data_IF_854709674391
#
_entry.id   IF_854709674391
#
_cell.length_a   1.000
_cell.length_b   1.000
_cell.length_c   1.000
_cell.angle_alpha   90.00
_cell.angle_beta   90.00
_cell.angle_gamma   90.00
#
_symmetry.space_group_name_H-M   'P 1'
#
loop_
_entity.id
_entity.type
_entity.pdbx_description
1 polymer ?
#
# COMPACT_ATOMS: atom_id res chain seq x y z
N UNK A 1 31.88 3.76 -3.32
CA UNK A 1 31.88 2.45 -2.53
C UNK A 1 30.50 2.17 -2.71
N UNK A 2 30.19 0.84 -3.09
CA UNK A 2 28.97 0.53 -3.47
C UNK A 2 28.46 -0.28 -2.17
N UNK A 3 27.69 -0.23 -1.28
CA UNK A 3 27.23 -0.87 -0.46
C UNK A 3 25.68 -1.56 -0.47
N UNK A 4 25.98 -2.90 -0.18
CA UNK A 4 25.20 -3.90 -0.59
C UNK A 4 24.58 -4.38 0.28
N UNK A 5 23.44 -3.71 0.35
CA UNK A 5 22.15 -3.56 1.95
C UNK A 5 21.76 -5.36 2.15
N UNK A 6 22.24 -6.13 1.53
CA UNK A 6 21.59 -7.58 1.38
C UNK A 6 19.65 -7.88 2.28
N UNK A 7 19.40 -7.19 0.94
CA UNK A 7 17.75 -7.25 1.07
C UNK A 7 17.22 -8.41 1.24
N UNK A 8 16.79 -9.13 2.36
CA UNK A 8 16.32 -10.41 2.49
C UNK A 8 14.63 -9.97 3.29
N UNK A 9 14.08 -11.33 2.47
CA UNK A 9 12.66 -11.67 4.11
C UNK A 9 13.19 -12.77 4.34
N UNK A 10 13.67 -12.70 6.15
CA UNK A 10 13.73 -13.63 7.33
C UNK A 10 13.29 -14.64 7.45
N UNK A 11 11.39 -14.50 6.93
CA UNK A 11 10.20 -15.75 7.15
C UNK A 11 9.14 -15.15 6.95
N UNK A 12 8.20 -15.23 7.14
CA UNK A 12 6.77 -15.29 7.03
C UNK A 12 6.12 -16.19 8.09
N UNK A 13 6.42 -17.20 9.17
CA UNK A 13 5.62 -18.12 10.00
C UNK A 13 5.35 -19.23 9.52
N UNK A 14 5.37 -19.54 8.46
CA UNK A 14 5.35 -20.81 7.76
C UNK A 14 5.87 -21.89 7.26
N UNK A 15 6.35 -23.08 7.75
CA UNK A 15 7.41 -23.60 7.62
C UNK A 15 7.86 -23.71 6.17
N UNK A 16 6.91 -24.23 5.44
CA UNK A 16 7.05 -24.29 3.86
C UNK A 16 7.27 -23.26 2.87
N UNK A 17 7.25 -22.41 3.27
CA UNK A 17 7.79 -20.50 2.47
C UNK A 17 8.92 -20.17 3.22
N UNK A 18 9.36 -20.49 4.23
CA UNK A 18 10.04 -20.18 5.36
C UNK A 18 11.83 -21.12 4.71
N UNK A 19 11.30 -22.50 3.97
CA UNK A 19 12.36 -23.20 3.45
C UNK A 19 12.24 -22.79 2.76
N UNK A 20 11.20 -21.91 1.27
CA UNK A 20 11.86 -21.98 0.00
C UNK A 20 12.04 -20.11 0.56
N UNK A 21 12.49 -19.44 1.29
CA UNK A 21 13.33 -18.39 1.59
C UNK A 21 14.13 -17.97 1.92
N UNK A 22 14.90 -19.82 2.55
CA UNK A 22 15.86 -19.61 2.72
C UNK A 22 16.89 -20.31 1.84
N UNK A 23 16.18 -20.10 0.76
CA UNK A 23 16.98 -20.30 -0.48
C UNK A 23 17.27 -19.00 -1.18
N UNK A 24 18.46 -18.45 -0.98
CA UNK A 24 19.06 -17.10 -1.37
C UNK A 24 18.38 -15.99 -2.45
N UNK A 25 18.50 -17.26 -3.47
CA UNK A 25 17.60 -17.38 -5.30
C UNK A 25 16.63 -16.64 -5.22
N UNK A 26 15.55 -17.68 -4.40
CA UNK A 26 14.33 -17.59 -4.27
C UNK A 26 14.00 -16.08 -3.34
N UNK A 27 14.80 -16.17 -2.50
CA UNK A 27 14.93 -14.64 -1.91
C UNK A 27 14.34 -13.43 -2.11
N UNK A 28 15.58 -13.06 -3.14
CA UNK A 28 15.75 -12.24 -4.31
C UNK A 28 14.62 -12.30 -5.29
N UNK A 29 13.92 -13.12 -5.63
CA UNK A 29 13.26 -13.12 -6.43
C UNK A 29 11.68 -12.88 -6.02
N UNK A 30 11.72 -13.37 -5.04
CA UNK A 30 10.36 -13.02 -4.55
C UNK A 30 10.47 -11.47 -3.81
N UNK A 31 11.53 -11.04 -2.81
CA UNK A 31 11.36 -9.43 -2.75
C UNK A 31 11.43 -8.39 -3.83
N UNK A 32 11.99 -9.18 -5.25
CA UNK A 32 11.68 -8.71 -6.67
C UNK A 32 10.37 -8.17 -7.15
N UNK A 33 9.28 -9.53 -6.34
CA UNK A 33 8.03 -9.42 -7.32
C UNK A 33 7.62 -8.81 -6.45
N UNK A 34 7.53 -8.87 -4.81
CA UNK A 34 6.84 -7.89 -4.04
C UNK A 34 7.01 -6.40 -4.25
N UNK A 35 8.31 -6.12 -4.79
CA UNK A 35 8.42 -4.78 -4.68
C UNK A 35 8.07 -4.24 -6.02
N UNK A 36 7.73 -5.15 -7.01
CA UNK A 36 7.20 -4.95 -8.34
C UNK A 36 5.68 -4.80 -8.43
N UNK A 37 5.05 -5.78 -7.24
CA UNK A 37 3.20 -5.35 -7.10
C UNK A 37 3.39 -4.65 -6.25
N UNK A 38 4.26 -3.40 -5.37
CA UNK A 38 4.12 -2.37 -4.78
C UNK A 38 4.24 -1.44 -5.23
N UNK A 39 4.96 -1.22 -6.29
CA UNK A 39 5.57 -0.02 -7.05
C UNK A 39 4.18 0.01 -8.52
N UNK A 40 3.57 -1.00 -9.05
CA UNK A 40 2.56 -1.01 -9.95
C UNK A 40 1.06 -0.18 -8.76
N UNK A 41 0.85 -0.82 -7.96
CA UNK A 41 -0.02 -0.86 -6.81
C UNK A 41 -0.02 0.25 -6.86
N UNK A 42 0.88 0.86 -6.16
CA UNK A 42 1.32 2.33 -5.87
C UNK A 42 1.07 3.48 -6.69
N UNK A 43 1.52 3.16 -8.21
CA UNK A 43 1.39 4.03 -9.58
C UNK A 43 -0.60 4.53 -9.13
N UNK A 44 -1.03 2.77 -9.50
CA UNK A 44 -2.42 2.98 -9.77
C UNK A 44 -3.48 4.00 -8.96
N UNK A 45 -2.88 4.06 -7.55
CA UNK A 45 -3.53 4.68 -6.13
C UNK A 45 -3.19 6.38 -6.75
N UNK A 46 -2.20 6.54 -7.54
CA UNK A 46 -1.62 7.96 -7.77
C UNK A 46 -2.96 9.05 -8.91
N UNK A 47 -3.77 7.89 -9.00
CA UNK A 47 -5.06 8.43 -9.79
C UNK A 47 -5.76 9.31 -9.02
N UNK A 48 -5.98 9.31 -7.86
CA UNK A 48 -6.77 10.41 -6.96
C UNK A 48 -6.09 11.50 -6.03
N UNK A 49 -6.18 12.83 -6.30
CA UNK A 49 -5.78 13.63 -5.15
C UNK A 49 -5.46 13.26 -3.48
N UNK A 50 -4.49 13.21 -3.15
CA UNK A 50 -4.39 12.70 -1.74
C UNK A 50 -4.09 11.38 -1.28
N UNK A 51 -4.96 10.11 -2.35
CA UNK A 51 -4.75 9.02 -1.87
C UNK A 51 -3.61 8.50 -1.76
N UNK A 52 -2.41 8.28 -2.78
CA UNK A 52 -1.67 7.47 -2.54
C UNK A 52 -0.51 8.02 -1.39
N UNK A 53 -0.40 10.07 -1.45
CA UNK A 53 0.23 10.22 -0.40
C UNK A 53 -0.27 10.18 0.96
N UNK A 54 -1.36 10.68 1.27
CA UNK A 54 -2.63 10.02 2.59
C UNK A 54 -2.26 8.83 3.05
N UNK A 55 -2.22 7.47 1.92
CA UNK A 55 -1.84 5.93 2.19
C UNK A 55 -0.28 5.92 2.93
N UNK A 56 0.16 6.71 2.21
CA UNK A 56 1.79 6.48 2.99
C UNK A 56 2.09 7.18 4.09
N UNK A 57 1.48 8.27 3.93
CA UNK A 57 1.28 9.13 5.27
C UNK A 57 1.13 8.09 6.65
N UNK A 58 -0.08 7.17 6.56
CA UNK A 58 -0.58 6.56 7.87
C UNK A 58 0.59 5.66 7.73
N UNK A 59 0.91 4.74 6.85
CA UNK A 59 1.96 3.92 6.65
C UNK A 59 3.16 4.53 7.61
N UNK A 60 4.08 5.94 6.88
CA UNK A 60 4.96 6.25 7.74
C UNK A 60 4.92 6.66 9.07
N UNK A 61 3.20 7.02 9.62
CA UNK A 61 3.18 7.49 10.81
C UNK A 61 3.15 6.17 11.96
N UNK A 62 2.75 5.21 11.36
CA UNK A 62 2.74 3.73 12.04
C UNK A 62 4.21 3.15 12.15
N UNK A 63 5.07 3.08 11.16
CA UNK A 63 6.33 2.92 11.10
C UNK A 63 7.18 3.86 12.19
N UNK A 64 7.04 5.10 11.73
CA UNK A 64 7.75 6.09 13.06
C UNK A 64 7.29 6.11 14.44
N UNK A 65 6.09 5.41 14.88
CA UNK A 65 5.57 4.86 16.42
C UNK A 65 6.18 4.19 16.51
N UNK A 66 6.34 2.48 15.70
CA UNK A 66 7.17 1.30 15.77
C UNK A 66 8.81 1.86 16.23
N UNK A 67 9.27 2.37 15.12
CA UNK A 67 10.62 2.98 15.21
C UNK A 67 11.26 3.74 16.95
N UNK A 68 10.47 4.30 17.52
CA UNK A 68 10.49 5.35 18.81
C UNK A 68 10.71 4.59 19.80
N UNK A 69 9.41 3.21 19.70
CA UNK A 69 9.19 2.39 20.55
C UNK A 69 10.71 1.40 21.02
N UNK A 70 10.97 1.18 19.55
CA UNK A 70 12.01 -0.08 19.40
C UNK A 70 13.47 0.86 19.40
N UNK A 71 14.48 0.18 20.20
CA UNK A 71 15.88 0.47 20.20
C UNK A 71 16.64 0.29 19.06
N UNK A 72 16.48 -1.01 18.65
CA UNK A 72 17.17 -1.66 17.59
C UNK A 72 17.21 -0.90 16.12
N UNK A 73 16.42 0.03 16.22
CA UNK A 73 16.56 0.20 14.96
C UNK A 73 17.75 1.60 14.65
N UNK A 74 18.33 1.25 13.65
CA UNK A 74 19.42 2.29 13.54
C UNK A 74 19.00 3.84 13.40
N UNK A 75 19.73 4.28 13.61
CA UNK A 75 19.36 6.12 13.11
C UNK A 75 18.99 6.74 12.10
N UNK A 76 20.39 5.99 11.30
CA UNK A 76 20.11 6.37 9.66
C UNK A 76 18.57 6.18 9.03
N UNK A 77 17.92 5.19 9.74
CA UNK A 77 16.75 4.34 9.62
C UNK A 77 15.54 5.52 10.03
N UNK A 78 15.66 5.76 11.40
CA UNK A 78 14.83 6.95 11.88
C UNK A 78 14.62 7.93 11.16
N UNK A 79 16.23 8.57 10.50
CA UNK A 79 16.68 10.20 9.72
C UNK A 79 15.30 10.02 8.66
N UNK A 80 15.50 8.57 8.17
CA UNK A 80 15.21 8.61 6.93
C UNK A 80 13.47 8.45 7.08
N UNK A 81 12.99 8.05 8.11
CA UNK A 81 11.32 7.74 8.21
C UNK A 81 10.95 9.54 8.52
N UNK A 82 12.11 9.77 9.56
CA UNK A 82 11.18 11.71 9.61
C UNK A 82 11.25 12.14 8.69
N UNK A 83 12.35 12.24 7.21
CA UNK A 83 12.23 12.81 6.19
C UNK A 83 11.49 12.31 5.08
N UNK A 84 10.89 11.11 4.86
CA UNK A 84 9.74 10.54 4.17
C UNK A 84 8.20 11.43 4.73
N UNK A 85 8.16 11.28 6.02
CA UNK A 85 7.08 11.62 6.38
C UNK A 85 6.90 13.14 6.31
N UNK A 86 8.01 14.14 6.93
CA UNK A 86 7.63 15.29 6.36
C UNK A 86 7.72 15.85 5.06
N UNK A 87 8.64 14.91 4.38
CA UNK A 87 8.28 15.32 2.72
C UNK A 87 7.25 14.93 2.54
N UNK A 88 6.20 13.75 2.67
CA UNK A 88 5.33 13.27 2.02
C UNK A 88 4.17 14.20 2.36
N UNK A 89 3.75 14.70 3.76
CA UNK A 89 3.12 15.83 4.71
C UNK A 89 3.07 17.29 4.19
N UNK A 90 4.04 17.37 3.47
CA UNK A 90 4.52 19.20 2.79
C UNK A 90 3.21 18.57 1.43
N UNK A 91 4.23 17.66 1.24
CA UNK A 91 3.36 17.39 -0.12
C UNK A 91 2.22 17.39 -0.35
N UNK A 92 1.71 16.20 0.37
CA UNK A 92 0.20 15.84 0.66
C UNK A 92 -1.12 17.41 0.58
N UNK A 93 -0.19 18.29 1.40
CA UNK A 93 -0.46 19.62 1.25
C UNK A 93 -1.29 20.49 0.43
N UNK A 94 -0.21 20.43 -0.65
CA UNK A 94 -0.77 20.72 -2.21
C UNK A 94 -1.37 19.73 -3.23
N UNK A 95 -1.20 18.38 -2.62
CA UNK A 95 -2.27 17.42 -3.52
C UNK A 95 -3.45 17.22 -3.56
N UNK A 96 -3.78 17.75 -2.24
CA UNK A 96 -4.78 17.46 -1.56
C UNK A 96 -5.81 18.75 -2.56
N UNK A 97 -5.30 19.41 -2.93
CA UNK A 97 -6.02 20.11 -4.13
C UNK A 97 -5.37 20.51 -5.44
N UNK A 98 -5.31 19.59 -5.82
CA UNK A 98 -4.61 18.92 -7.33
C UNK A 98 -3.19 20.10 -8.03
N UNK A 99 -3.02 20.49 -7.04
CA UNK A 99 -1.43 21.55 -7.51
C UNK A 99 -0.66 20.91 -8.41
N UNK A 100 -0.16 19.74 -7.24
CA UNK A 100 0.97 18.82 -7.48
C UNK A 100 0.57 17.25 -7.71
N UNK A 101 1.16 16.53 -8.47
CA UNK A 101 0.78 15.24 -8.71
C UNK A 101 2.50 13.93 -8.18
N UNK A 102 2.09 13.22 -7.90
CA UNK A 102 3.01 12.21 -7.74
C UNK A 102 4.08 11.57 -9.73
N UNK A 103 3.43 11.53 -9.96
CA UNK A 103 3.24 10.87 -11.54
C UNK A 103 3.94 9.40 -10.99
N UNK A 104 4.63 9.11 -12.17
CA UNK A 104 5.10 7.89 -12.42
C UNK A 104 6.46 7.87 -11.13
N UNK A 105 7.03 9.03 -11.58
CA UNK A 105 8.27 8.80 -11.21
C UNK A 105 8.45 8.81 -9.48
N UNK A 106 7.39 9.79 -8.85
CA UNK A 106 7.15 10.02 -7.47
C UNK A 106 6.95 9.05 -6.71
N UNK A 107 5.24 8.02 -7.62
CA UNK A 107 4.87 6.95 -6.68
C UNK A 107 6.00 5.74 -6.68
N UNK A 108 6.92 5.25 -7.82
CA UNK A 108 7.94 4.51 -7.63
C UNK A 108 8.82 5.28 -6.44
N UNK A 109 9.38 6.06 -6.60
CA UNK A 109 10.56 6.41 -5.66
C UNK A 109 9.78 6.19 -3.95
N UNK A 110 8.62 6.91 -3.54
CA UNK A 110 8.10 6.67 -2.39
C UNK A 110 7.78 5.44 -2.02
N UNK A 111 7.18 4.61 -3.08
CA UNK A 111 6.72 2.99 -2.69
C UNK A 111 7.85 2.29 -2.50
N UNK A 112 9.15 2.61 -2.91
CA UNK A 112 10.31 1.87 -3.15
C UNK A 112 10.88 2.31 -1.53
N UNK A 113 10.97 3.73 -1.48
CA UNK A 113 11.53 3.85 -0.35
C UNK A 113 10.95 3.54 1.21
N UNK A 114 9.59 3.57 1.52
CA UNK A 114 8.73 2.97 2.26
C UNK A 114 8.67 1.14 1.79
N UNK A 115 8.68 0.76 1.07
CA UNK A 115 8.87 -1.19 0.99
C UNK A 115 10.41 -1.46 1.59
N UNK A 116 11.42 -0.44 1.09
CA UNK A 116 13.01 -0.66 1.99
C UNK A 116 12.96 -0.82 3.64
N UNK A 117 11.98 0.51 3.78
CA UNK A 117 12.17 1.04 4.90
C UNK A 117 11.35 -0.31 5.87
N UNK A 118 10.69 -0.94 5.34
CA UNK A 118 9.66 -2.10 6.20
C UNK A 118 10.59 -3.24 6.41
N UNK A 119 10.94 -3.34 5.41
CA UNK A 119 12.08 -4.77 4.94
C UNK A 119 13.16 -4.90 6.42
N UNK A 120 13.85 -3.41 6.25
CA UNK A 120 14.80 -2.98 7.43
C UNK A 120 14.35 -3.18 8.81
N UNK A 121 13.05 -2.55 8.95
CA UNK A 121 12.66 -2.88 10.28
C UNK A 121 12.30 -4.31 10.96
N UNK A 122 11.60 -4.92 9.82
CA UNK A 122 11.49 -6.88 9.83
C UNK A 122 13.18 -7.64 9.77
N UNK A 123 14.27 -7.00 9.05
CA UNK A 123 15.46 -7.46 9.29
C UNK A 123 16.11 -7.24 10.96
N UNK A 124 15.44 -5.47 11.27
CA UNK A 124 16.14 -5.52 12.30
C UNK A 124 15.73 -5.80 13.82
N UNK A 125 14.89 -5.80 13.44
CA UNK A 125 13.42 -6.39 15.02
C UNK A 125 13.07 -7.91 14.51
N UNK A 126 13.75 -8.50 15.74
CA UNK A 126 12.84 -9.75 15.54
C UNK A 126 11.87 -10.64 16.32
N UNK A 127 10.98 -9.47 16.33
CA UNK A 127 9.39 -9.22 17.32
C UNK A 127 8.46 -8.86 15.92
N UNK A 128 9.14 -7.90 14.89
CA UNK A 128 7.84 -7.46 13.88
C UNK A 128 7.66 -8.43 12.99
N UNK A 129 6.54 -9.06 13.17
CA UNK A 129 5.77 -9.45 11.88
C UNK A 129 6.11 -9.30 10.49
N UNK A 130 6.14 -10.54 9.93
CA UNK A 130 6.27 -9.66 8.44
C UNK A 130 4.54 -9.83 8.09
N UNK A 131 3.53 -9.95 8.57
CA UNK A 131 2.17 -9.82 8.49
C UNK A 131 2.13 -8.23 8.66
N UNK A 132 2.84 -7.66 9.43
CA UNK A 132 2.66 -6.15 9.74
C UNK A 132 3.31 -5.42 8.59
N UNK A 133 4.32 -5.84 7.97
CA UNK A 133 4.60 -5.50 6.33
C UNK A 133 3.40 -5.45 5.69
N UNK A 134 2.80 -6.76 5.58
CA UNK A 134 1.72 -6.94 4.45
C UNK A 134 0.72 -5.90 5.21
N UNK A 135 0.20 -5.69 6.40
CA UNK A 135 -0.76 -5.06 6.45
C UNK A 135 -0.50 -3.81 6.25
N UNK A 136 0.47 -2.98 5.99
CA UNK A 136 1.25 -2.03 5.65
C UNK A 136 1.16 -1.54 4.36
N UNK A 137 1.12 -2.73 3.35
CA UNK A 137 0.88 -2.46 2.16
C UNK A 137 0.10 -3.07 1.87
N UNK A 138 -0.84 -3.59 1.96
CA UNK A 138 -2.00 -4.52 1.65
C UNK A 138 -2.57 -3.68 0.80
N UNK A 139 -3.48 -2.63 0.31
CA UNK A 139 -3.81 -1.93 -0.20
C UNK A 139 -3.29 -1.62 -1.72
N UNK A 140 -1.99 -0.80 -2.37
CA UNK A 140 -1.83 -1.12 -3.14
C UNK A 140 -1.27 -2.30 -3.84
N UNK A 141 -0.83 -3.47 -2.83
CA UNK A 141 -0.74 -4.50 -3.20
C UNK A 141 -2.07 -5.36 -3.87
N UNK A 142 -2.90 -5.08 -2.86
CA UNK A 142 -4.44 -5.99 -3.54
C UNK A 142 -4.86 -5.07 -4.64
N UNK A 143 -5.02 -4.08 -5.13
CA UNK A 143 -5.43 -3.25 -6.36
C UNK A 143 -4.78 -3.81 -7.54
N UNK A 144 -3.35 -4.15 -7.30
CA UNK A 144 -2.28 -4.56 -8.48
C UNK A 144 -3.07 -6.25 -8.76
N UNK A 145 -2.86 -6.75 -8.08
CA UNK A 145 -3.33 -8.39 -8.05
C UNK A 145 -4.55 -8.48 -8.52
N UNK A 146 -5.46 -7.80 -7.61
CA UNK A 146 -6.79 -7.77 -7.81
C UNK A 146 -7.56 -7.86 -9.70
N UNK A 147 -6.86 -6.61 -9.93
CA UNK A 147 -6.45 -6.34 -11.52
C UNK A 147 -6.19 -6.99 -12.14
N UNK A 148 -5.04 -8.04 -11.84
CA UNK A 148 -4.54 -8.84 -12.80
C UNK A 148 -4.91 -9.87 -12.70
N UNK A 149 -5.87 -10.22 -11.81
CA UNK A 149 -6.94 -11.23 -11.75
C UNK A 149 -8.02 -10.95 -12.42
N UNK A 150 -8.80 -9.99 -12.13
CA UNK A 150 -9.74 -9.61 -13.35
C UNK A 150 -9.68 -9.34 -14.17
N UNK A 151 -8.51 -8.84 -15.07
CA UNK A 151 -7.74 -8.99 -16.33
C UNK A 151 -7.82 -10.91 -17.10
N UNK A 152 -7.27 -11.67 -16.33
CA UNK A 152 -6.71 -12.77 -16.66
C UNK A 152 -8.69 -13.66 -17.06
N UNK A 153 -9.26 -13.48 -16.04
CA UNK A 153 -10.27 -13.74 -15.73
C UNK A 153 -11.44 -13.44 -16.77
N UNK A 154 -10.95 -12.25 -17.33
CA UNK A 154 -12.32 -11.42 -18.90
C UNK A 154 -11.81 -11.69 -19.73
N UNK A 155 -10.80 -13.13 -20.17
CA UNK A 155 -9.85 -13.46 -21.37
C UNK A 155 -9.10 -11.46 -22.12
N UNK A 156 -9.65 -10.49 -21.40
CA UNK A 156 -9.44 -9.45 -21.96
C UNK A 156 -7.58 -9.44 -22.33
N UNK A 157 -7.30 -8.49 -23.59
CA UNK A 157 -5.67 -8.33 -23.37
C UNK A 157 -5.33 -7.32 -22.10
N UNK A 158 -4.26 -8.50 -21.76
CA UNK A 158 -3.47 -7.51 -20.20
C UNK A 158 -3.74 -6.30 -20.52
N UNK A 159 -2.72 -6.26 -21.76
CA UNK A 159 -3.51 -5.11 -23.01
C UNK A 159 -3.43 -3.49 -22.11
N UNK A 160 -5.00 -3.89 -22.15
CA UNK A 160 -5.60 -2.15 -21.76
C UNK A 160 -5.58 -1.66 -19.98
N UNK A 161 -5.78 -0.64 -20.68
CA UNK A 161 -6.19 0.21 -19.15
C UNK A 161 -7.09 -0.27 -18.19
N UNK A 162 -6.92 -1.05 -17.18
CA UNK A 162 -8.11 -1.28 -16.08
C UNK A 162 -8.50 0.26 -15.54
N UNK A 163 -9.80 0.03 -15.68
CA UNK A 163 -10.40 1.86 -15.44
C UNK A 163 -11.63 1.15 -14.19
N UNK A 164 -11.41 -0.40 -13.59
CA UNK A 164 -12.38 -0.70 -12.41
C UNK A 164 -11.29 -0.86 -11.10
N UNK A 165 -10.26 -0.42 -11.22
CA UNK A 165 -9.99 0.29 -9.70
C UNK A 165 -11.02 0.74 -8.91
N UNK A 166 -10.86 0.17 -7.46
CA UNK A 166 -12.00 0.45 -6.19
C UNK A 166 -11.96 2.35 -5.99
N UNK A 167 -10.94 2.40 -6.05
CA UNK A 167 -10.89 4.08 -5.78
C UNK A 167 -11.61 4.90 -6.98
N UNK A 168 -11.28 4.59 -8.32
CA UNK A 168 -12.05 4.84 -9.45
C UNK A 168 -13.56 4.51 -10.04
N UNK A 169 -13.59 3.73 -9.10
CA UNK A 169 -15.65 3.23 -9.05
C UNK A 169 -15.93 3.68 -7.68
N UNK A 170 -15.52 4.30 -6.67
CA UNK A 170 -15.93 5.24 -5.20
C UNK A 170 -15.71 6.83 -6.16
N UNK A 171 -14.87 7.60 -6.81
CA UNK A 171 -14.88 8.34 -7.83
C UNK A 171 -16.23 8.08 -8.78
N UNK A 172 -16.56 7.80 -9.41
CA UNK A 172 -17.21 7.69 -10.94
C UNK A 172 -19.11 7.26 -9.77
N UNK A 173 -18.86 6.57 -8.87
CA UNK A 173 -20.20 6.51 -8.23
C UNK A 173 -20.84 7.97 -7.70
N UNK A 174 -19.48 8.45 -6.88
CA UNK A 174 -19.68 9.73 -5.91
C UNK A 174 -20.52 11.26 -7.29
N UNK A 175 -19.70 10.89 -8.24
CA UNK A 175 -20.03 11.94 -9.16
C UNK A 175 -21.33 11.40 -9.68
N UNK A 176 -21.39 10.62 -9.75
CA UNK A 176 -23.12 10.12 -10.25
C UNK A 176 -24.07 10.55 -9.35
N UNK A 177 -24.19 10.87 -8.22
CA UNK A 177 -24.67 11.53 -7.26
C UNK A 177 -24.74 12.34 -6.70
N UNK A 178 -23.26 12.51 -6.49
CA UNK A 178 -23.21 14.16 -5.83
C UNK A 178 -23.22 15.95 -7.49
N UNK A 179 -23.29 16.58 -6.77
CA UNK A 179 -23.45 17.44 -8.19
C UNK A 179 -22.49 18.94 -7.57
N UNK A 180 -21.20 18.65 -7.34
CA UNK A 180 -20.06 19.36 -7.37
C UNK A 180 -19.21 19.09 -8.35
N UNK A 181 -18.19 19.92 -8.06
CA UNK A 181 -16.97 19.92 -9.32
C UNK A 181 -16.25 18.92 -9.03
N UNK A 182 -15.69 18.26 -10.15
CA UNK A 182 -15.29 16.85 -10.23
C UNK A 182 -13.81 16.39 -9.33
N UNK A 183 -12.99 18.00 -9.00
CA UNK A 183 -11.69 17.96 -8.51
C UNK A 183 -12.46 17.88 -6.74
N UNK A 184 -13.22 18.41 -6.64
CA UNK A 184 -13.41 18.20 -5.05
C UNK A 184 -13.99 16.91 -4.89
N UNK A 185 -14.88 15.77 -6.14
CA UNK A 185 -14.77 14.71 -5.79
C UNK A 185 -14.08 13.92 -5.98
N UNK A 186 -13.08 14.40 -6.76
CA UNK A 186 -11.80 13.53 -6.74
C UNK A 186 -11.15 13.71 -5.25
N UNK A 187 -10.85 14.59 -4.79
CA UNK A 187 -10.11 14.37 -3.56
C UNK A 187 -10.91 13.82 -2.60
N UNK A 188 -12.37 13.99 -2.39
CA UNK A 188 -12.94 13.19 -1.44
C UNK A 188 -13.03 11.83 -1.45
N UNK A 189 -12.66 11.09 -2.82
CA UNK A 189 -12.80 9.89 -3.11
C UNK A 189 -11.56 9.29 -2.42
N UNK A 190 -10.27 10.05 -2.97
CA UNK A 190 -9.24 9.65 -2.33
C UNK A 190 -8.84 9.73 -0.69
N UNK A 191 -9.98 10.58 -0.03
CA UNK A 191 -9.84 10.57 1.48
C UNK A 191 -10.86 9.37 1.74
N UNK A 192 -11.89 8.94 1.52
CA UNK A 192 -12.55 7.59 1.72
C UNK A 192 -11.81 6.76 1.37
N UNK A 193 -11.08 6.57 0.63
CA UNK A 193 -10.37 5.26 0.34
C UNK A 193 -9.04 5.16 2.07
N UNK A 194 -8.04 6.22 2.44
CA UNK A 194 -7.26 6.88 3.13
C UNK A 194 -8.14 6.18 4.54
N UNK A 195 -9.43 7.02 4.95
CA UNK A 195 -10.20 6.64 5.63
C UNK A 195 -10.58 5.00 5.65
N UNK A 196 -11.16 4.61 4.94
CA UNK A 196 -11.17 3.36 4.79
C UNK A 196 -10.02 1.88 5.77
N UNK A 197 -9.00 2.55 5.07
CA UNK A 197 -7.71 2.38 6.08
C UNK A 197 -7.17 2.49 7.37
N UNK A 198 -7.36 3.29 7.78
CA UNK A 198 -6.73 3.96 9.20
C UNK A 198 -7.36 2.55 10.09
N UNK A 199 -8.28 2.22 10.38
CA UNK A 199 -8.42 0.91 11.49
C UNK A 199 -8.02 0.45 11.76
N UNK A 200 -7.59 -0.44 9.83
CA UNK A 200 -6.26 -1.54 9.76
C UNK A 200 -5.01 -1.43 10.00
N UNK A 201 -4.71 -0.32 10.08
CA UNK A 201 -3.18 0.66 9.85
C UNK A 201 -3.28 0.25 11.77
N UNK A 202 -3.77 1.25 12.06
CA UNK A 202 -4.36 1.51 13.39
C UNK A 202 -4.15 -0.06 14.24
N UNK A 203 -4.97 -0.60 14.24
CA UNK A 203 -4.45 -2.15 14.99
C UNK A 203 -3.53 -3.03 14.08
N UNK A 204 -3.20 -2.89 13.03
CA UNK A 204 -1.74 -3.37 12.46
C UNK A 204 -0.56 -3.31 13.70
N UNK A 205 -0.52 -1.35 13.69
CA UNK A 205 0.69 -1.01 14.36
C UNK A 205 0.35 -1.25 16.00
N UNK A 206 -0.70 -1.46 16.57
CA UNK A 206 -0.95 -1.66 17.88
C UNK A 206 -0.51 -3.39 18.68
N UNK A 207 -0.65 -4.09 17.36
CA UNK A 207 -0.52 -5.55 17.15
C UNK A 207 0.65 -5.90 16.38
N UNK A 208 1.48 -5.22 16.20
CA UNK A 208 2.87 -5.85 15.39
C UNK A 208 3.26 -6.96 15.24
N UNK A 209 3.16 -7.54 16.66
CA UNK A 209 4.21 -8.73 16.70
C UNK A 209 3.13 -9.99 17.03
N UNK A 210 2.13 -9.92 17.00
CA UNK A 210 1.01 -10.43 16.70
C UNK A 210 0.66 -11.17 15.24
N UNK A 211 1.03 -12.51 14.94
CA UNK A 211 1.06 -12.72 13.57
C UNK A 211 -0.47 -13.23 13.19
N UNK A 212 -1.35 -13.81 14.58
CA UNK A 212 -2.68 -14.64 14.02
C UNK A 212 -3.72 -13.38 13.40
N UNK A 213 -3.28 -11.91 14.59
CA UNK A 213 -3.83 -10.86 14.30
C UNK A 213 -3.99 -9.98 13.22
N UNK A 214 -3.04 -9.97 13.03
CA UNK A 214 -2.42 -9.44 11.66
C UNK A 214 -3.36 -10.04 10.28
N UNK A 215 -2.42 -11.68 10.61
CA UNK A 215 -3.51 -12.31 9.04
C UNK A 215 -5.14 -11.75 9.30
N UNK A 216 -5.83 -12.52 10.32
CA UNK A 216 -6.57 -11.84 10.70
C UNK A 216 -7.53 -10.43 9.74
N UNK A 217 -6.37 -9.31 10.09
CA UNK A 217 -7.15 -8.01 9.20
C UNK A 217 -6.47 -7.87 7.50
N UNK A 218 -5.81 -8.49 7.50
CA UNK A 218 -5.79 -9.15 5.99
C UNK A 218 -6.72 -9.49 5.53
N UNK A 219 -7.38 -10.65 6.37
CA UNK A 219 -8.48 -11.18 5.40
C UNK A 219 -10.00 -9.95 5.41
N UNK A 220 -9.95 -9.38 6.40
CA UNK A 220 -10.90 -8.66 7.26
C UNK A 220 -10.84 -7.92 5.63
N UNK A 221 -9.44 -7.15 5.57
CA UNK A 221 -9.71 -6.22 4.86
C UNK A 221 -9.96 -6.36 3.04
N UNK A 222 -9.46 -7.67 2.60
CA UNK A 222 -9.75 -8.31 1.38
C UNK A 222 -11.49 -8.47 1.64
N UNK A 223 -11.81 -8.82 2.51
CA UNK A 223 -13.41 -8.86 2.36
C UNK A 223 -14.30 -7.53 2.53
N UNK A 224 -13.79 -6.77 3.17
CA UNK A 224 -14.63 -5.51 2.42
C UNK A 224 -13.98 -4.77 1.68
N UNK A 225 -12.96 -4.91 0.86
CA UNK A 225 -12.73 -4.28 -0.20
C UNK A 225 -13.64 -5.11 -1.03
N UNK A 226 -13.71 -6.31 -1.01
CA UNK A 226 -14.54 -7.03 -2.16
C UNK A 226 -16.34 -6.70 -2.04
N UNK A 227 -16.63 -6.44 -0.71
CA UNK A 227 -17.84 -6.57 -0.71
C UNK A 227 -18.45 -5.20 -1.47
N UNK A 228 -17.21 -3.46 -0.97
CA UNK A 228 -17.52 -2.58 -1.47
C UNK A 228 -17.47 -2.28 -2.86
N UNK A 229 -16.61 -3.87 -3.97
CA UNK A 229 -16.33 -3.11 -5.12
C UNK A 229 -17.31 -3.79 -5.32
N UNK A 230 -18.26 -5.00 -4.71
CA UNK A 230 -19.19 -6.12 -5.76
C UNK A 230 -20.72 -4.98 -5.39
N UNK A 231 -20.97 -4.14 -4.46
CA UNK A 231 -21.85 -3.24 -4.65
C UNK A 231 -22.04 -2.20 -5.58
N UNK A 232 -20.70 -1.59 -5.43
CA UNK A 232 -20.33 -0.39 -6.59
C UNK A 232 -21.00 -0.81 -7.59
N UNK A 233 -19.96 -2.26 -8.34
CA UNK A 233 -20.30 -2.89 -9.91
C UNK A 233 -21.57 -3.13 -10.05
N UNK A 234 -22.26 -3.52 -8.63
CA UNK A 234 -24.09 -4.01 -8.93
C UNK A 234 -24.76 -2.57 -9.15
N UNK A 235 -24.43 -1.96 -8.43
CA UNK A 235 -25.41 -0.30 -8.23
C UNK A 235 -25.39 0.24 -9.55
N UNK A 236 -23.94 0.27 -9.88
CA UNK A 236 -23.43 1.42 -11.03
C UNK A 236 -23.18 0.57 -11.96
N UNK A 237 -24.17 0.46 -13.09
CA UNK A 237 -23.63 0.41 -14.67
C UNK A 237 -23.12 1.21 -15.28
N UNK A 238 -22.01 1.36 -15.59
CA UNK A 238 -21.29 1.52 -16.03
C UNK A 238 -21.66 1.89 -17.50
N UNK A 239 -22.36 3.32 -18.04
CA UNK A 239 -22.71 4.36 -19.37
C UNK A 239 -20.95 3.80 -19.62
N UNK A 240 -21.12 2.80 -20.61
CA UNK A 240 -19.68 2.69 -21.40
C UNK A 240 -18.96 4.24 -22.78
#
# INVERSE_FOLDING_TARGET
MVHFEKLNINGVNIDFIDYLLSIKYLNYFFTILCFAVLVNGSNFLDGLNGLLSGYFILVLTSIFYISNYNTNISNDIKDLINLLLIITIIFYTFNLFGVVYLGDSGSYLLSISVGFILIKIHQDTNFVSAYYIANMLWYPAFENLFSILRRFLKKNKISFADKLHLHQLIFRFLRSKINIKDEWINTVSGFIVVILNIPSIYIATNYYFHSIILLSMIFFNISLYLLIYYFLTKNFKLKK
#
